data_IF_493660232390
#
_entry.id   IF_493660232390
#
_cell.length_a   1.000
_cell.length_b   1.000
_cell.length_c   1.000
_cell.angle_alpha   90.00
_cell.angle_beta   90.00
_cell.angle_gamma   90.00
#
_symmetry.space_group_name_H-M   'P 1'
#
loop_
_entity.id
_entity.type
_entity.pdbx_description
1 polymer ?
#
# COMPACT_ATOMS: atom_id res chain seq x y z
N UNK A 1 22.19 0.00 -1.26
CA UNK A 1 21.71 1.66 -1.27
C UNK A 1 20.33 0.96 -0.58
N UNK A 2 19.53 2.08 0.51
CA UNK A 2 18.44 1.80 1.47
C UNK A 2 17.67 1.75 0.24
N UNK A 3 16.35 0.89 0.67
CA UNK A 3 15.72 0.85 -0.48
C UNK A 3 14.28 1.10 0.48
N UNK A 4 13.21 1.77 -0.05
CA UNK A 4 11.83 1.68 0.43
C UNK A 4 10.84 1.44 -0.43
N UNK A 5 9.81 0.70 0.33
CA UNK A 5 8.69 0.60 -0.61
C UNK A 5 7.05 0.83 0.37
N UNK A 6 7.10 1.68 -0.65
CA UNK A 6 5.80 2.16 0.11
C UNK A 6 4.41 1.77 -0.86
N UNK A 7 3.70 0.83 -0.54
CA UNK A 7 1.79 0.55 -0.53
C UNK A 7 1.18 1.17 -0.30
N UNK A 8 0.22 1.76 -1.36
CA UNK A 8 -1.07 2.95 -1.16
C UNK A 8 -2.19 2.02 -1.22
N UNK A 9 -2.59 1.48 -0.07
CA UNK A 9 -3.88 0.88 -0.54
C UNK A 9 -4.90 1.38 0.00
N UNK A 10 -5.96 1.60 -1.20
CA UNK A 10 -7.09 2.54 -1.23
C UNK A 10 -7.79 4.03 -0.03
N UNK A 11 -6.62 4.62 0.40
CA UNK A 11 -6.91 5.56 1.52
C UNK A 11 -7.44 7.04 0.26
N UNK A 12 -7.63 6.92 -0.46
CA UNK A 12 -7.90 7.63 -1.54
C UNK A 12 -8.74 7.37 -2.25
N UNK A 13 -9.55 6.29 -3.24
CA UNK A 13 -10.31 5.86 -4.03
C UNK A 13 -11.27 6.10 -3.62
N UNK A 14 -11.65 7.24 -5.07
CA UNK A 14 -13.49 7.23 -4.89
C UNK A 14 -14.55 6.36 -5.25
N UNK A 15 -14.11 5.22 -5.29
CA UNK A 15 -14.86 4.18 -5.22
C UNK A 15 -15.23 3.69 -3.70
N UNK A 16 -13.87 3.44 -3.04
CA UNK A 16 -14.03 2.86 -1.53
C UNK A 16 -15.05 4.19 -1.08
N UNK A 17 -14.62 5.50 -1.21
CA UNK A 17 -15.47 6.25 -0.66
C UNK A 17 -17.04 6.49 -0.51
N UNK A 18 -17.19 6.20 -2.22
CA UNK A 18 -18.50 5.91 -2.39
C UNK A 18 -19.39 4.23 -1.83
N UNK A 19 -18.38 3.50 -1.42
CA UNK A 19 -18.91 2.59 -0.61
C UNK A 19 -19.93 2.52 0.50
N UNK A 20 -19.48 3.68 0.89
CA UNK A 20 -19.76 3.73 2.52
C UNK A 20 -21.06 4.35 2.69
N UNK A 21 -21.50 4.85 1.51
CA UNK A 21 -23.20 4.84 1.35
C UNK A 21 -24.79 4.35 1.35
N UNK A 22 -24.02 2.91 1.19
CA UNK A 22 -25.04 2.17 1.77
C UNK A 22 -25.52 0.89 0.52
N UNK A 23 -24.62 0.38 -0.35
CA UNK A 23 -24.66 -0.93 -1.81
C UNK A 23 -24.53 -1.71 -0.93
N UNK A 24 -24.92 -2.87 -1.11
CA UNK A 24 -25.46 -4.32 -0.48
C UNK A 24 -23.92 -5.20 -0.73
N UNK A 25 -22.98 -4.29 -1.27
CA UNK A 25 -22.19 -5.32 -2.00
C UNK A 25 -20.54 -5.29 -1.34
N UNK A 26 -20.60 -4.29 -1.24
CA UNK A 26 -19.30 -3.19 -1.11
C UNK A 26 -18.51 -3.30 0.17
N UNK A 27 -18.15 -3.87 1.57
CA UNK A 27 -17.53 -4.42 1.88
C UNK A 27 -16.34 -5.33 1.99
N UNK A 28 -16.98 -6.16 1.01
CA UNK A 28 -16.32 -7.52 0.01
C UNK A 28 -15.02 -6.68 -0.66
N UNK A 29 -14.98 -5.51 -1.18
CA UNK A 29 -13.92 -5.57 -2.51
C UNK A 29 -12.75 -4.54 -1.00
N UNK A 30 -12.54 -3.82 -0.14
CA UNK A 30 -12.11 -3.65 0.59
C UNK A 30 -11.55 -4.68 1.51
N UNK A 31 -11.84 -5.67 1.65
CA UNK A 31 -11.91 -6.96 2.85
C UNK A 31 -11.04 -7.74 1.52
N UNK A 32 -11.52 -8.10 0.23
CA UNK A 32 -10.45 -8.51 -0.62
C UNK A 32 -9.14 -7.99 -1.37
N UNK A 33 -9.28 -6.79 -1.22
CA UNK A 33 -7.84 -5.87 -1.38
C UNK A 33 -7.03 -5.80 0.11
N UNK A 34 -7.59 -5.82 0.99
CA UNK A 34 -6.43 -6.50 2.44
C UNK A 34 -6.07 -8.26 2.01
N UNK A 35 -6.89 -8.70 2.19
CA UNK A 35 -6.83 -10.20 1.96
C UNK A 35 -5.67 -10.61 0.85
N UNK A 36 -5.16 -10.05 -0.48
CA UNK A 36 -4.32 -10.21 -1.82
C UNK A 36 -3.43 -8.94 -1.01
N UNK A 37 -3.44 -7.78 -0.21
CA UNK A 37 -2.46 -7.38 0.36
C UNK A 37 -1.98 -8.18 1.07
N UNK A 38 -2.35 -9.27 1.94
CA UNK A 38 -1.72 -9.93 3.32
C UNK A 38 -0.63 -11.41 2.82
N UNK A 39 -2.22 -11.47 1.88
CA UNK A 39 -1.43 -12.72 1.20
C UNK A 39 -0.32 -13.06 -0.23
N UNK A 40 -0.32 -11.68 -1.12
CA UNK A 40 0.37 -11.95 -2.32
C UNK A 40 1.32 -10.85 -1.68
N UNK A 41 1.15 -9.43 -1.89
CA UNK A 41 1.72 -8.52 -1.81
C UNK A 41 3.19 -8.38 -0.61
N UNK A 42 2.33 -8.16 0.27
CA UNK A 42 3.29 -8.04 1.40
C UNK A 42 4.30 -9.46 1.59
N UNK A 43 4.22 -10.97 1.52
CA UNK A 43 4.95 -11.92 1.76
C UNK A 43 5.78 -11.69 0.70
N UNK A 44 5.71 -11.14 -0.69
CA UNK A 44 5.98 -10.83 -1.87
C UNK A 44 7.45 -9.92 -1.86
N UNK A 45 6.97 -8.78 -1.29
CA UNK A 45 7.86 -7.40 -0.40
C UNK A 45 8.83 -7.73 0.32
N UNK A 46 7.95 -9.05 1.49
CA UNK A 46 9.44 -9.00 2.50
C UNK A 46 10.55 -9.75 2.09
N UNK A 47 10.29 -11.05 1.42
CA UNK A 47 11.04 -11.48 0.49
C UNK A 47 12.03 -10.43 -0.43
N UNK A 48 11.87 -9.68 -0.89
CA UNK A 48 12.80 -8.91 -1.89
C UNK A 48 13.43 -7.94 -1.08
N UNK A 49 14.17 -8.32 0.29
CA UNK A 49 14.67 -7.89 0.87
C UNK A 49 14.62 -5.74 1.01
N UNK A 50 13.79 -5.12 0.60
CA UNK A 50 13.50 -4.04 0.92
C UNK A 50 14.13 -3.62 2.71
N UNK A 51 14.49 -2.50 3.06
CA UNK A 51 14.81 -2.23 4.17
C UNK A 51 13.69 -1.37 5.14
N UNK A 52 12.94 -0.93 4.31
CA UNK A 52 11.42 0.17 4.84
C UNK A 52 10.34 -0.64 3.83
N UNK A 53 9.10 -1.37 4.73
CA UNK A 53 7.94 -1.85 4.01
C UNK A 53 6.82 -0.67 5.05
N UNK A 54 6.34 0.57 4.18
CA UNK A 54 5.33 1.25 4.12
C UNK A 54 4.10 1.32 3.77
N UNK A 55 2.83 0.47 4.37
CA UNK A 55 1.40 0.59 3.84
C UNK A 55 0.72 1.63 4.92
N UNK A 56 0.48 2.46 3.67
CA UNK A 56 -0.72 3.47 3.75
C UNK A 56 -1.89 3.65 3.27
N UNK A 57 -3.02 3.00 4.32
CA UNK A 57 -4.55 2.58 4.10
C UNK A 57 -4.79 2.44 4.94
N UNK A 58 -6.12 2.52 4.83
CA UNK A 58 -7.19 2.43 6.12
C UNK A 58 -6.88 0.93 6.61
N UNK A 59 -6.88 1.50 8.15
CA UNK A 59 -6.63 0.31 9.09
C UNK A 59 -7.78 -0.76 8.97
N UNK A 60 -7.50 -2.08 8.68
CA UNK A 60 -7.77 -3.01 8.90
C UNK A 60 -7.93 -4.15 10.18
N UNK A 61 -8.74 -5.09 10.22
CA UNK A 61 -8.50 -5.82 12.00
C UNK A 61 -7.21 -6.98 11.29
N UNK A 62 -7.42 -7.62 9.91
CA UNK A 62 -6.96 -8.73 9.46
C UNK A 62 -5.29 -8.31 8.92
N UNK A 63 -5.44 -6.99 8.70
CA UNK A 63 -3.90 -6.44 8.47
C UNK A 63 -2.68 -7.35 9.15
N UNK A 64 -2.18 -7.99 8.43
CA UNK A 64 -0.93 -8.55 9.13
C UNK A 64 0.66 -7.82 9.89
N UNK A 65 1.43 -8.09 10.79
CA UNK A 65 2.25 -6.86 11.73
C UNK A 65 3.09 -8.13 11.85
N UNK A 66 3.37 -9.49 11.39
CA UNK A 66 4.43 -9.84 11.66
C UNK A 66 5.50 -10.30 10.97
N UNK A 67 5.14 -9.12 9.72
CA UNK A 67 6.23 -8.95 8.43
C UNK A 67 6.97 -8.05 8.65
N UNK A 68 7.07 -6.86 10.07
CA UNK A 68 7.85 -5.71 10.38
C UNK A 68 7.48 -4.37 9.23
N UNK A 69 6.40 -4.68 9.01
CA UNK A 69 5.50 -3.46 8.58
C UNK A 69 5.20 -2.51 9.31
N UNK A 70 5.32 -1.50 8.55
CA UNK A 70 4.85 0.06 8.95
C UNK A 70 3.39 0.51 8.55
N UNK A 71 2.68 0.30 9.32
CA UNK A 71 1.19 0.53 8.42
C UNK A 71 0.80 2.24 9.10
N UNK A 72 0.34 2.78 7.78
CA UNK A 72 -0.06 4.35 8.19
C UNK A 72 -1.29 4.87 7.49
N UNK A 73 -2.32 5.13 8.51
CA UNK A 73 -3.63 5.75 7.87
C UNK A 73 -3.65 6.94 8.15
N UNK A 74 -3.42 7.93 6.57
CA UNK A 74 -3.75 9.30 6.19
C UNK A 74 -5.18 9.40 6.13
N UNK A 75 -6.12 9.96 6.24
CA UNK A 75 -7.47 10.08 6.45
C UNK A 75 -7.18 10.98 5.12
N UNK A 76 -8.30 10.91 4.19
CA UNK A 76 -8.40 11.54 3.00
C UNK A 76 -9.48 12.93 3.54
N UNK A 77 -9.05 13.66 2.84
CA UNK A 77 -9.72 15.28 3.34
C UNK A 77 -10.20 15.55 1.92
N UNK A 78 -9.90 15.34 1.02
CA UNK A 78 -10.51 15.56 -0.55
C UNK A 78 -11.59 14.26 -1.27
N UNK A 79 -11.12 12.99 -0.88
CA UNK A 79 -11.32 11.88 -1.81
C UNK A 79 -11.15 11.78 -3.36
N UNK A 80 -10.35 12.64 -3.72
CA UNK A 80 -9.98 12.66 -5.16
C UNK A 80 -8.27 12.18 -5.19
N UNK A 81 -7.65 12.80 -6.67
CA UNK A 81 -6.64 11.91 -7.25
C UNK A 81 -5.46 12.93 -6.58
N UNK A 82 -5.81 13.69 -6.03
CA UNK A 82 -4.16 15.15 -5.41
C UNK A 82 -4.68 14.24 -4.07
N UNK A 83 -5.46 13.95 -3.27
CA UNK A 83 -5.12 13.15 -1.77
C UNK A 83 -4.52 11.84 -2.02
N UNK A 84 -4.30 10.95 -3.29
CA UNK A 84 -3.83 9.88 -2.88
C UNK A 84 -2.50 10.35 -3.02
N UNK A 85 -2.05 11.50 -4.18
CA UNK A 85 -0.60 11.86 -3.96
C UNK A 85 0.40 12.88 -2.78
N UNK A 86 -1.22 13.27 -1.73
CA UNK A 86 -1.25 14.08 -0.82
C UNK A 86 -0.55 12.35 0.28
N UNK A 87 -1.46 11.29 0.23
CA UNK A 87 -1.01 10.30 1.41
C UNK A 87 0.26 9.64 0.86
N UNK A 88 0.88 9.97 -0.68
CA UNK A 88 2.23 9.19 -1.16
C UNK A 88 3.20 9.85 -0.03
N UNK A 89 2.69 11.46 -0.35
CA UNK A 89 3.77 12.30 0.25
C UNK A 89 3.81 12.08 1.79
N UNK A 90 2.63 12.17 2.32
CA UNK A 90 3.34 11.64 3.99
C UNK A 90 4.30 10.50 4.41
N UNK A 91 3.53 9.63 3.58
CA UNK A 91 4.61 7.98 3.82
C UNK A 91 5.96 8.34 3.05
N UNK A 92 6.09 8.93 2.10
CA UNK A 92 8.24 9.49 1.66
C UNK A 92 8.77 10.04 3.03
N UNK A 93 7.93 10.92 3.68
CA UNK A 93 8.90 11.63 4.65
C UNK A 93 9.00 10.94 6.16
N UNK A 94 8.77 9.02 5.65
CA UNK A 94 8.94 8.50 6.77
C UNK A 94 10.17 7.11 6.17
N UNK A 95 10.35 7.28 5.09
CA UNK A 95 11.38 6.71 4.16
C UNK A 95 12.35 7.31 4.49
N UNK A 96 13.99 6.75 4.66
CA UNK A 96 15.24 6.44 4.78
C UNK A 96 16.11 6.47 3.66
N UNK A 97 15.52 6.48 2.49
CA UNK A 97 16.04 5.38 1.30
C UNK A 97 15.68 6.21 0.29
N UNK A 98 15.59 5.01 -1.06
CA UNK A 98 14.92 5.52 -2.92
C UNK A 98 13.86 5.02 -2.19
N UNK A 99 12.79 6.05 -2.83
CA UNK A 99 11.63 5.34 -2.50
C UNK A 99 10.99 4.74 -4.32
N UNK A 100 10.21 3.97 -3.75
CA UNK A 100 9.65 2.72 -4.83
C UNK A 100 7.99 3.17 -4.46
N UNK A 101 7.26 3.41 -4.97
CA UNK A 101 5.46 3.51 -5.05
C UNK A 101 4.78 2.29 -5.45
N UNK A 102 4.56 1.39 -4.98
CA UNK A 102 3.77 0.46 -5.63
C UNK A 102 1.66 0.83 -5.50
N UNK A 103 1.41 0.64 -6.50
CA UNK A 103 -0.48 0.16 -6.46
C UNK A 103 -0.42 -0.91 -6.59
N UNK A 104 -1.72 -1.44 -5.01
CA UNK A 104 -1.17 -2.72 -4.88
C UNK A 104 -2.77 -3.50 -5.35
N UNK A 105 -3.43 -2.73 -6.57
CA UNK A 105 -4.04 -2.76 -6.43
C UNK A 105 -4.74 -4.27 -7.60
N UNK A 106 -3.96 -5.10 -8.42
CA UNK A 106 -4.64 -5.63 -9.49
C UNK A 106 -3.01 -6.70 -9.41
N UNK A 107 -1.96 -7.14 -9.10
CA UNK A 107 -0.96 -7.55 -8.96
C UNK A 107 0.30 -7.11 -7.90
N UNK A 108 1.15 -8.35 -7.72
CA UNK A 108 2.18 -9.04 -6.82
C UNK A 108 3.79 -8.34 -7.80
N UNK A 109 4.60 -8.09 -6.77
CA UNK A 109 5.75 -7.85 -7.36
C UNK A 109 6.50 -8.79 -8.37
N UNK A 110 7.04 -8.52 -9.08
CA UNK A 110 8.04 -9.87 -9.49
C UNK A 110 9.12 -9.94 -8.78
N UNK A 111 9.48 -11.97 -8.66
CA UNK A 111 10.39 -12.00 -7.64
C UNK A 111 11.69 -11.50 -7.79
N UNK A 112 12.10 -10.96 -8.83
CA UNK A 112 13.24 -10.06 -9.18
C UNK A 112 13.64 -8.62 -9.77
N UNK A 113 12.48 -8.33 -9.04
CA UNK A 113 11.81 -6.55 -9.20
C UNK A 113 13.18 -5.94 -9.15
N UNK A 114 14.00 -6.02 -7.29
CA UNK A 114 15.08 -5.16 -7.09
C UNK A 114 16.40 -5.42 -7.82
N UNK A 115 16.22 -6.68 -8.55
CA UNK A 115 17.11 -7.07 -9.38
C UNK A 115 17.47 -6.50 -10.28
N UNK A 116 16.05 -6.29 -11.29
CA UNK A 116 16.30 -5.99 -12.62
C UNK A 116 16.38 -4.72 -12.52
N UNK A 117 16.38 -4.02 -11.67
CA UNK A 117 16.27 -2.13 -11.71
C UNK A 117 17.91 -2.12 -12.44
N UNK A 118 17.61 -1.01 -12.97
CA UNK A 118 19.09 -0.66 -13.77
C UNK A 118 19.91 0.28 -12.76
N UNK A 119 21.16 -0.65 -12.43
CA UNK A 119 22.37 0.04 -11.65
C UNK A 119 22.33 1.30 -12.33
N UNK A 120 22.17 2.39 -11.06
CA UNK A 120 22.32 3.86 -11.49
C UNK A 120 23.89 4.51 -11.22
#
# INVERSE_FOLDING_TARGET
>A
MRTSLIITTATGDPLVANEQRGGAGTGQLHVKRVEFLNDDILPSASKQGFNDILVTGRPNKSLRTDLGITYLYISPIRRDRSEALNIREQATRLSTGQVLVYSSDDHKLSENFLSDLPVG
#
